data_IF_280696706327
#
_entry.id   IF_280696706327
#
_cell.length_a   1.000
_cell.length_b   1.000
_cell.length_c   1.000
_cell.angle_alpha   90.00
_cell.angle_beta   90.00
_cell.angle_gamma   90.00
#
_symmetry.space_group_name_H-M   'P 1'
#
loop_
_entity.id
_entity.type
_entity.pdbx_description
1 polymer ?
#
# COMPACT_ATOMS: atom_id res chain seq x y z
N UNK A 1 -19.81 28.95 -10.12
CA UNK A 1 -19.83 28.09 -8.97
C UNK A 1 -18.45 27.35 -9.50
N UNK A 2 -17.62 27.80 -8.55
CA UNK A 2 -16.10 27.27 -7.87
C UNK A 2 -15.82 26.28 -7.01
N UNK A 3 -16.04 24.98 -7.67
CA UNK A 3 -15.83 23.98 -6.58
C UNK A 3 -14.70 24.34 -5.60
N UNK A 4 -14.83 24.50 -4.21
CA UNK A 4 -14.00 24.73 -3.25
C UNK A 4 -13.30 23.42 -3.12
N UNK A 5 -12.21 23.10 -3.50
CA UNK A 5 -10.94 22.35 -3.23
C UNK A 5 -11.00 22.14 -1.86
N UNK A 6 -11.67 20.92 -1.32
CA UNK A 6 -11.52 20.61 0.23
C UNK A 6 -10.08 20.37 0.39
N UNK A 7 -9.23 20.94 1.13
CA UNK A 7 -8.50 20.69 1.78
C UNK A 7 -7.74 18.99 2.71
N UNK A 8 -7.30 18.34 2.18
CA UNK A 8 -7.29 16.86 2.64
C UNK A 8 -6.80 17.18 4.53
N UNK A 9 -7.63 16.47 4.76
CA UNK A 9 -7.52 16.76 6.42
C UNK A 9 -6.43 15.71 7.05
N UNK A 10 -5.92 14.96 6.19
CA UNK A 10 -4.85 14.18 6.57
C UNK A 10 -3.71 14.33 5.22
N UNK A 11 -2.11 14.59 5.21
CA UNK A 11 -1.21 14.48 3.87
C UNK A 11 -0.24 13.58 4.94
N UNK A 12 0.15 12.94 4.01
CA UNK A 12 1.43 12.05 4.15
C UNK A 12 2.99 12.68 4.00
N UNK A 13 3.56 13.31 4.87
CA UNK A 13 5.18 14.26 4.53
C UNK A 13 6.10 12.74 4.25
N UNK A 14 6.03 11.28 5.07
CA UNK A 14 7.06 10.81 4.63
C UNK A 14 6.49 9.12 4.93
N UNK A 15 6.69 8.18 3.88
CA UNK A 15 6.50 7.30 4.01
C UNK A 15 8.22 6.65 3.39
N UNK A 16 8.65 5.62 4.82
CA UNK A 16 9.87 4.46 4.32
C UNK A 16 9.52 3.19 4.88
N UNK A 17 10.07 2.41 4.19
CA UNK A 17 10.23 0.97 4.42
C UNK A 17 11.54 0.51 4.58
N UNK A 18 11.96 0.15 5.50
CA UNK A 18 13.13 -0.77 6.07
C UNK A 18 12.77 -2.20 5.99
N UNK A 19 13.64 -3.40 6.09
CA UNK A 19 14.38 -3.12 4.69
C UNK A 19 13.94 -3.25 3.30
N UNK A 20 14.71 -2.55 2.33
CA UNK A 20 14.57 -2.41 1.03
C UNK A 20 15.50 -2.44 0.56
N UNK A 21 15.51 -3.80 -0.40
CA UNK A 21 14.52 -5.06 -0.85
C UNK A 21 14.35 -5.60 0.29
N UNK A 22 12.70 -6.00 0.71
CA UNK A 22 13.02 -6.75 1.89
C UNK A 22 12.79 -8.20 1.54
N UNK A 23 13.91 -8.80 2.27
CA UNK A 23 13.66 -10.75 2.08
C UNK A 23 12.46 -11.19 2.67
N UNK A 24 12.21 -12.13 2.26
CA UNK A 24 11.41 -13.32 2.70
C UNK A 24 11.58 -14.69 2.76
N UNK A 25 11.47 -15.50 3.95
CA UNK A 25 10.95 -15.06 5.28
C UNK A 25 11.27 -13.63 6.09
N UNK A 26 10.83 -13.05 6.67
CA UNK A 26 11.48 -11.56 7.11
C UNK A 26 10.42 -10.50 7.65
N UNK A 27 10.77 -9.59 8.66
CA UNK A 27 10.39 -8.70 8.86
C UNK A 27 10.76 -7.43 8.25
N UNK A 28 9.56 -6.44 7.91
CA UNK A 28 9.73 -4.75 7.64
C UNK A 28 9.69 -4.14 8.81
N UNK A 29 9.23 -2.91 8.82
CA UNK A 29 9.36 -1.92 9.56
C UNK A 29 8.45 -0.86 8.44
N UNK A 30 7.07 -0.09 8.57
CA UNK A 30 7.02 0.83 7.83
C UNK A 30 7.25 1.83 8.61
N UNK A 31 7.90 3.21 8.12
CA UNK A 31 7.73 4.68 8.98
C UNK A 31 7.00 5.57 7.88
N UNK A 32 6.05 6.24 8.89
CA UNK A 32 5.03 6.77 7.99
C UNK A 32 4.67 8.38 8.95
N UNK A 33 4.84 9.35 8.34
CA UNK A 33 4.68 10.67 8.54
C UNK A 33 3.92 11.20 8.22
N UNK A 34 2.96 12.00 8.89
CA UNK A 34 1.04 12.52 8.46
C UNK A 34 1.57 13.57 8.64
N UNK A 35 0.97 14.68 8.24
CA UNK A 35 0.51 15.93 8.36
C UNK A 35 -1.07 16.16 8.61
N UNK A 36 -1.16 16.89 9.77
CA UNK A 36 -2.96 16.66 10.09
C UNK A 36 -3.43 18.03 9.95
N UNK A 37 -4.00 18.43 9.67
CA UNK A 37 -4.30 19.69 9.68
C UNK A 37 -5.88 20.76 10.70
N UNK A 38 -6.28 19.11 11.48
CA UNK A 38 -7.03 19.67 12.19
C UNK A 38 -7.11 18.26 13.31
N UNK A 39 -7.99 18.25 14.43
CA UNK A 39 -8.33 17.43 14.81
C UNK A 39 -9.61 16.21 14.14
N UNK A 40 -8.61 15.01 14.75
CA UNK A 40 -9.14 13.98 14.16
C UNK A 40 -10.51 13.46 14.78
N UNK A 41 -11.43 13.24 13.98
CA UNK A 41 -12.92 13.21 14.59
C UNK A 41 -13.27 11.41 15.19
N UNK A 42 -12.33 10.74 14.15
CA UNK A 42 -12.41 9.28 15.24
C UNK A 42 -10.97 8.51 14.87
N UNK A 43 -10.60 7.02 15.00
CA UNK A 43 -9.33 6.57 15.03
C UNK A 43 -9.17 6.46 13.20
N UNK A 44 -7.88 6.30 12.97
CA UNK A 44 -7.25 6.10 11.96
C UNK A 44 -7.04 4.39 11.91
N UNK A 45 -7.56 3.72 10.35
CA UNK A 45 -7.59 2.56 10.24
C UNK A 45 -6.12 2.69 9.44
N UNK A 46 -5.33 1.90 9.76
CA UNK A 46 -3.77 1.73 8.77
C UNK A 46 -4.46 -0.04 8.03
N UNK A 47 -4.38 -0.24 6.94
CA UNK A 47 -4.66 -1.49 5.83
C UNK A 47 -3.19 -1.73 5.03
N UNK A 48 -2.66 -2.80 5.35
CA UNK A 48 -1.23 -3.27 4.21
C UNK A 48 -1.68 -4.25 3.43
N UNK A 49 -2.22 -4.16 2.29
CA UNK A 49 -2.26 -5.03 0.85
C UNK A 49 -1.14 -5.51 0.50
N UNK A 50 -0.57 -6.94 0.21
CA UNK A 50 0.62 -7.51 -0.16
C UNK A 50 -0.22 -8.07 -1.80
N UNK A 51 0.44 -7.97 -2.57
CA UNK A 51 0.24 -8.01 -3.88
C UNK A 51 1.58 -9.02 -4.84
N UNK A 52 1.50 -9.61 -5.35
CA UNK A 52 2.48 -10.55 -6.37
C UNK A 52 2.51 -10.13 -7.62
N UNK A 53 3.70 -9.77 -7.95
CA UNK A 53 3.92 -9.58 -9.52
C UNK A 53 3.52 -10.44 -10.38
N UNK A 54 3.34 -11.33 -10.92
CA UNK A 54 3.22 -12.39 -12.12
C UNK A 54 3.76 -11.86 -13.65
N UNK A 55 4.33 -12.11 -13.95
CA UNK A 55 4.63 -11.78 -15.29
C UNK A 55 4.41 -13.52 -16.08
N UNK A 56 3.46 -13.49 -17.12
CA UNK A 56 2.78 -14.46 -17.88
C UNK A 56 3.65 -14.29 -19.02
N UNK A 57 4.74 -15.42 -19.25
CA UNK A 57 4.98 -15.11 -20.54
C UNK A 57 4.09 -16.30 -21.39
N UNK A 58 3.24 -15.76 -21.88
CA UNK A 58 2.71 -16.32 -23.02
C UNK A 58 3.71 -16.50 -24.46
N UNK A 59 4.18 -17.68 -24.16
CA UNK A 59 4.88 -18.27 -25.18
C UNK A 59 4.57 -18.79 -26.55
N UNK A 60 3.34 -17.74 -27.33
CA UNK A 60 3.01 -18.06 -28.70
C UNK A 60 3.25 -16.68 -29.37
N UNK A 61 3.64 -16.17 -30.25
CA UNK A 61 4.35 -15.58 -31.59
C UNK A 61 3.63 -13.95 -31.59
N UNK A 62 2.48 -13.29 -31.06
CA UNK A 62 2.48 -11.91 -31.04
C UNK A 62 1.50 -11.36 -29.60
N UNK A 63 2.36 -11.74 -28.09
CA UNK A 63 1.82 -11.26 -27.25
C UNK A 63 2.61 -9.85 -26.31
N UNK A 64 1.65 -9.00 -26.08
CA UNK A 64 1.65 -8.24 -25.04
C UNK A 64 1.82 -8.66 -23.84
N UNK A 65 3.33 -8.15 -23.15
CA UNK A 65 3.31 -8.43 -21.63
C UNK A 65 2.08 -7.87 -20.84
N UNK A 66 0.79 -8.93 -20.60
CA UNK A 66 0.13 -8.34 -19.24
C UNK A 66 1.12 -8.56 -17.87
N UNK A 67 1.07 -7.00 -17.44
CA UNK A 67 1.22 -7.15 -15.86
C UNK A 67 0.12 -7.58 -15.24
N UNK A 68 0.33 -8.63 -14.56
CA UNK A 68 -0.91 -9.12 -13.83
C UNK A 68 -0.47 -9.04 -12.00
N UNK A 69 -1.11 -8.49 -11.24
CA UNK A 69 -0.90 -8.47 -9.93
C UNK A 69 -2.27 -9.02 -9.27
N UNK A 70 -1.13 -9.95 -8.31
CA UNK A 70 -2.40 -10.91 -7.70
C UNK A 70 -2.54 -10.62 -6.15
N UNK A 71 -3.56 -10.19 -5.59
CA UNK A 71 -3.43 -10.09 -3.98
C UNK A 71 -3.26 -11.51 -3.44
N UNK A 72 -1.93 -11.30 -2.31
CA UNK A 72 -1.46 -12.10 -1.45
C UNK A 72 -2.66 -12.16 -0.53
N UNK A 73 -3.72 -13.55 0.21
CA UNK A 73 -4.25 -13.08 1.68
C UNK A 73 -3.42 -13.49 2.54
N UNK A 74 -3.85 -12.77 3.37
CA UNK A 74 -3.49 -12.85 4.55
C UNK A 74 -3.85 -13.84 5.44
N UNK A 75 -2.68 -15.15 5.75
CA UNK A 75 -2.98 -15.65 6.22
C UNK A 75 -3.21 -16.13 7.73
N UNK A 76 -3.32 -14.56 8.63
CA UNK A 76 -3.60 -14.57 10.00
C UNK A 76 -3.42 -13.01 10.16
N UNK A 77 -4.51 -12.79 10.50
CA UNK A 77 -4.81 -11.47 11.21
C UNK A 77 -3.73 -11.13 12.77
N UNK A 78 -2.93 -10.59 12.26
CA UNK A 78 -3.14 -10.10 13.59
C UNK A 78 -2.78 -9.25 14.31
N UNK A 79 -3.60 -9.05 14.89
CA UNK A 79 -3.92 -8.20 15.87
C UNK A 79 -5.04 -7.45 16.02
N UNK A 80 -5.80 -7.84 16.91
CA UNK A 80 -7.50 -7.55 17.81
C UNK A 80 -6.90 -6.50 18.64
N UNK A 81 -7.05 -5.00 18.21
CA UNK A 81 -6.68 -3.71 19.46
C UNK A 81 -8.53 -3.70 19.34
#
# INVERSE_FOLDING_TARGET
NTENEVEPLISIRHLSINPSPIRIPGFLKIDAHFNVTSTLPENLTVRIHMHRRINQHLENNHVQRHRHWRKIPCHRKIGSW
#
